data_IF_284880810356
#
_entry.id   IF_284880810356
#
_cell.length_a   1.000
_cell.length_b   1.000
_cell.length_c   1.000
_cell.angle_alpha   90.00
_cell.angle_beta   90.00
_cell.angle_gamma   90.00
#
_symmetry.space_group_name_H-M   'P 1'
#
loop_
_entity.id
_entity.type
_entity.pdbx_description
1 polymer ?
#
# COMPACT_ATOMS: atom_id res chain seq x y z
N UNK A 1 3.43 27.71 6.55
CA UNK A 1 3.79 28.59 5.44
C UNK A 1 4.37 29.47 5.69
N UNK A 2 5.10 30.44 4.87
CA UNK A 2 6.35 31.51 4.89
C UNK A 2 5.70 33.08 5.98
N UNK A 3 4.46 33.27 5.72
CA UNK A 3 3.92 34.31 5.98
C UNK A 3 3.86 35.18 4.91
N UNK A 4 4.93 35.33 4.05
CA UNK A 4 4.94 36.64 3.22
C UNK A 4 4.39 36.76 2.51
N UNK A 5 3.37 38.12 1.95
CA UNK A 5 2.48 38.95 1.32
C UNK A 5 2.41 38.13 -0.31
N UNK A 6 1.69 37.21 -0.61
CA UNK A 6 1.79 36.82 -2.21
C UNK A 6 1.11 37.57 -3.11
N UNK A 7 2.52 38.60 -3.85
CA UNK A 7 2.17 39.23 -5.28
C UNK A 7 1.04 38.70 -6.05
N UNK A 8 0.18 39.30 -6.12
CA UNK A 8 -0.86 39.03 -7.27
C UNK A 8 -0.33 39.45 -8.75
N UNK A 9 0.73 38.73 -9.18
CA UNK A 9 1.65 39.13 -10.36
C UNK A 9 1.18 37.73 -10.97
N UNK A 10 -0.28 37.71 -11.11
CA UNK A 10 -0.29 36.87 -12.49
C UNK A 10 -1.82 36.52 -13.06
N UNK A 11 -2.37 36.62 -14.37
CA UNK A 11 -3.67 36.85 -15.13
C UNK A 11 -4.09 35.60 -14.65
N UNK A 12 -5.20 34.96 -13.90
CA UNK A 12 -5.95 34.17 -13.75
C UNK A 12 -5.89 32.71 -12.95
N UNK A 13 -4.98 32.34 -12.22
CA UNK A 13 -4.83 31.91 -10.77
C UNK A 13 -4.47 32.10 -9.51
N UNK A 14 -4.84 32.33 -8.39
CA UNK A 14 -3.66 32.95 -7.50
C UNK A 14 -3.00 32.38 -6.79
N UNK A 15 -1.61 32.48 -6.98
CA UNK A 15 -0.59 31.50 -6.59
C UNK A 15 -0.93 31.25 -5.20
N UNK A 16 -1.41 30.04 -4.44
CA UNK A 16 -0.86 29.44 -3.34
C UNK A 16 -0.35 29.54 -2.56
N UNK A 17 1.07 29.65 -2.97
CA UNK A 17 2.22 29.68 -2.38
C UNK A 17 3.51 30.61 -2.44
N UNK A 18 4.13 31.47 -1.58
CA UNK A 18 4.62 32.93 -1.74
C UNK A 18 6.14 32.32 -2.73
N UNK A 19 6.89 30.96 -2.53
CA UNK A 19 7.85 30.64 -3.57
C UNK A 19 7.55 29.00 -3.80
N UNK A 20 8.49 28.49 -4.89
CA UNK A 20 8.43 26.83 -4.98
C UNK A 20 9.31 26.63 -3.94
N UNK A 21 9.80 26.99 -3.03
CA UNK A 21 10.73 26.68 -1.38
C UNK A 21 9.35 26.57 -0.36
N UNK A 22 8.64 27.53 -0.67
CA UNK A 22 7.13 27.34 0.11
C UNK A 22 6.08 26.22 0.25
N UNK A 23 5.97 26.03 -1.44
CA UNK A 23 5.16 24.46 -1.98
C UNK A 23 5.77 23.14 -1.14
N UNK A 24 7.22 23.32 -1.37
CA UNK A 24 8.17 21.97 -1.00
C UNK A 24 7.74 22.05 0.43
N UNK A 25 8.11 22.82 1.34
CA UNK A 25 7.96 23.38 2.53
C UNK A 25 6.44 22.47 3.09
N UNK A 26 5.50 23.01 2.15
CA UNK A 26 4.07 22.83 2.44
C UNK A 26 3.96 21.51 2.43
N UNK A 27 4.30 20.81 1.49
CA UNK A 27 4.16 19.49 1.30
C UNK A 27 5.01 18.65 2.14
N UNK A 28 5.86 19.07 2.82
CA UNK A 28 6.63 18.14 3.74
C UNK A 28 6.28 17.98 4.80
N UNK A 29 6.00 19.29 5.40
CA UNK A 29 5.10 19.21 6.11
C UNK A 29 3.76 18.21 6.42
N UNK A 30 2.48 18.32 5.49
CA UNK A 30 1.89 17.27 5.30
C UNK A 30 2.36 16.16 4.88
N UNK A 31 3.66 15.84 4.59
CA UNK A 31 4.15 14.54 5.09
C UNK A 31 4.03 14.03 6.70
N UNK A 32 5.15 15.06 7.24
CA UNK A 32 5.49 14.68 8.48
C UNK A 32 4.37 15.12 9.51
N UNK A 33 3.49 16.28 9.54
CA UNK A 33 2.53 16.24 10.75
C UNK A 33 1.34 15.14 10.82
N UNK A 34 1.45 13.98 9.91
CA UNK A 34 0.70 12.25 10.27
C UNK A 34 -0.55 12.17 9.47
N UNK A 35 -0.07 11.18 8.95
CA UNK A 35 -1.30 9.95 8.34
C UNK A 35 -2.03 10.55 6.96
N UNK A 36 -2.04 10.43 5.91
CA UNK A 36 -2.14 9.60 5.02
C UNK A 36 -1.20 8.72 3.99
N UNK A 37 -0.43 8.91 4.05
CA UNK A 37 1.29 7.93 3.42
C UNK A 37 1.17 6.68 3.89
N UNK A 38 0.96 6.59 5.08
CA UNK A 38 1.26 5.14 6.11
C UNK A 38 0.03 4.66 5.58
N UNK A 39 -1.42 5.14 6.06
CA UNK A 39 -3.17 4.47 6.04
C UNK A 39 -3.17 4.06 4.46
N UNK A 40 -2.54 4.60 3.23
CA UNK A 40 -2.72 4.29 2.60
C UNK A 40 -1.86 3.20 1.70
N UNK A 41 -0.25 3.20 2.46
CA UNK A 41 0.88 2.04 2.75
C UNK A 41 0.24 0.84 3.51
N UNK A 42 -0.18 1.01 4.27
CA UNK A 42 -1.01 -0.02 4.96
C UNK A 42 -2.60 -0.67 4.59
N UNK A 43 -3.46 0.04 4.21
CA UNK A 43 -4.58 -0.39 3.33
C UNK A 43 -3.94 -1.60 1.71
N UNK A 44 -2.55 -0.76 1.63
CA UNK A 44 -2.03 -1.07 0.16
C UNK A 44 -1.59 -2.91 0.30
N UNK A 45 -1.02 -2.59 1.86
CA UNK A 45 -0.11 -3.96 2.46
C UNK A 45 -1.48 -4.92 2.76
N UNK A 46 -2.44 -4.80 3.09
CA UNK A 46 -3.52 -5.54 3.33
C UNK A 46 -3.84 -6.00 2.18
N UNK A 47 -4.45 -5.34 1.21
CA UNK A 47 -4.80 -5.59 0.41
C UNK A 47 -4.15 -6.72 -0.76
N UNK A 48 -2.97 -6.44 -0.29
CA UNK A 48 -1.87 -7.51 -0.73
C UNK A 48 -1.92 -8.38 -0.19
N UNK A 49 -1.81 -8.29 0.91
CA UNK A 49 -1.49 -9.89 1.86
C UNK A 49 -2.90 -10.91 1.57
N UNK A 50 -3.95 -9.95 1.80
CA UNK A 50 -5.81 -10.73 1.03
C UNK A 50 -5.06 -11.26 0.13
N UNK A 51 -5.08 -10.92 -1.05
CA UNK A 51 -4.49 -11.47 -2.53
C UNK A 51 -3.67 -12.33 -2.47
N UNK A 52 -2.68 -12.48 -2.34
CA UNK A 52 -2.25 -13.13 -1.83
C UNK A 52 -2.04 -14.86 -1.06
N UNK A 53 -3.06 -14.49 0.25
CA UNK A 53 -3.72 -15.73 0.06
C UNK A 53 -4.78 -16.36 -0.72
N UNK A 54 -5.25 -15.39 -1.79
CA UNK A 54 -6.41 -16.34 -2.32
C UNK A 54 -6.09 -16.85 -2.96
N UNK A 55 -4.60 -16.03 -3.33
CA UNK A 55 -3.81 -16.98 -5.13
C UNK A 55 -3.27 -18.06 -4.72
N UNK A 56 -2.75 -18.31 -3.61
CA UNK A 56 -2.04 -19.64 -2.54
C UNK A 56 -3.20 -20.80 -2.60
N UNK A 57 -4.57 -20.29 -1.65
CA UNK A 57 -6.03 -21.03 -1.59
C UNK A 57 -6.07 -21.76 -2.87
N UNK A 58 -6.53 -20.76 -4.16
CA UNK A 58 -6.88 -21.53 -5.10
C UNK A 58 -5.59 -22.24 -5.74
N UNK A 59 -3.73 -21.87 -6.01
CA UNK A 59 -3.65 -22.85 -6.41
C UNK A 59 -3.26 -24.29 -5.64
N UNK A 60 -3.10 -24.16 -4.35
CA UNK A 60 -3.94 -25.73 -3.13
C UNK A 60 -4.78 -26.12 -3.50
N UNK A 61 -5.83 -25.51 -3.74
CA UNK A 61 -6.93 -26.32 -4.62
C UNK A 61 -7.37 -27.11 -5.92
N UNK A 62 -6.52 -26.38 -6.55
CA UNK A 62 -5.88 -27.23 -8.27
C UNK A 62 -5.26 -28.43 -7.94
N UNK A 63 -4.51 -27.94 -7.16
CA UNK A 63 -3.01 -29.21 -7.12
C UNK A 63 -3.94 -30.31 -6.26
N UNK A 64 -5.03 -30.16 -5.48
CA UNK A 64 -5.34 -31.01 -4.69
C UNK A 64 -7.10 -31.68 -5.61
N UNK A 65 -7.38 -31.35 -6.69
CA UNK A 65 -8.63 -31.57 -7.10
C UNK A 65 -7.86 -31.69 -9.08
N UNK A 66 -7.32 -31.61 -9.25
CA UNK A 66 -6.23 -31.54 -11.21
C UNK A 66 -5.42 -33.09 -11.22
N UNK A 67 -6.30 -34.00 -11.70
CA UNK A 67 -5.62 -35.50 -11.97
C UNK A 67 -4.34 -35.04 -12.53
N UNK A 68 -3.86 -34.40 -13.61
CA UNK A 68 -2.79 -33.87 -14.39
C UNK A 68 -1.66 -33.09 -13.40
N UNK A 69 -0.49 -33.12 -14.15
CA UNK A 69 0.95 -33.03 -13.47
C UNK A 69 0.48 -31.18 -13.92
N UNK A 70 -0.18 -30.64 -13.49
CA UNK A 70 -0.13 -28.63 -13.47
C UNK A 70 1.31 -28.65 -12.90
N UNK A 71 2.04 -28.02 -13.97
CA UNK A 71 3.96 -27.72 -14.21
C UNK A 71 3.29 -26.28 -13.14
N UNK A 72 3.00 -26.73 -11.42
CA UNK A 72 2.93 -25.17 -10.80
C UNK A 72 4.43 -25.66 -10.19
N UNK A 73 5.63 -24.44 -9.95
CA UNK A 73 6.30 -24.46 -9.15
C UNK A 73 6.27 -24.27 -8.06
N UNK A 74 5.83 -25.69 -6.68
CA UNK A 74 5.68 -25.86 -5.74
C UNK A 74 4.99 -26.67 -5.58
N UNK A 75 5.16 -27.16 -4.49
CA UNK A 75 4.39 -28.20 -3.43
C UNK A 75 2.86 -27.46 -3.30
N UNK A 76 1.82 -28.31 -2.84
CA UNK A 76 0.66 -28.06 -2.08
C UNK A 76 0.76 -27.77 -0.66
N UNK A 77 2.25 -28.53 -0.03
CA UNK A 77 2.48 -28.13 1.46
C UNK A 77 2.90 -26.73 1.28
N UNK A 78 3.98 -26.63 0.42
CA UNK A 78 4.76 -24.79 0.71
C UNK A 78 3.73 -24.08 0.44
N UNK A 79 2.70 -24.54 -0.67
CA UNK A 79 1.91 -23.11 -0.63
C UNK A 79 1.02 -22.81 0.33
N UNK A 80 0.73 -24.14 1.00
CA UNK A 80 0.04 -23.97 2.29
C UNK A 80 0.75 -23.10 3.49
N UNK A 81 2.25 -23.49 3.72
CA UNK A 81 2.64 -22.74 4.48
C UNK A 81 3.04 -21.38 4.38
N UNK A 82 3.30 -20.92 2.57
CA UNK A 82 3.41 -19.55 2.83
C UNK A 82 2.28 -18.58 2.81
N UNK A 83 0.60 -19.71 2.66
CA UNK A 83 -0.31 -19.06 3.00
C UNK A 83 -0.54 -18.69 4.34
N UNK A 84 -0.16 -19.57 5.16
CA UNK A 84 -0.22 -19.45 6.60
C UNK A 84 0.47 -18.38 7.65
N UNK A 85 1.86 -17.76 6.94
CA UNK A 85 2.85 -16.60 7.08
C UNK A 85 2.10 -15.62 6.72
N UNK A 86 1.52 -15.53 5.78
CA UNK A 86 0.78 -14.57 5.15
C UNK A 86 -0.78 -14.31 5.59
N UNK A 87 -1.18 -15.19 6.27
CA UNK A 87 -2.46 -14.96 7.13
C UNK A 87 -1.87 -14.56 8.45
N UNK A 88 -0.64 -14.89 8.85
CA UNK A 88 -0.69 -14.22 10.34
C UNK A 88 0.41 -12.78 9.79
N UNK A 89 1.00 -12.74 9.03
CA UNK A 89 1.14 -11.53 8.99
C UNK A 89 0.21 -10.30 8.63
N UNK A 90 -1.13 -10.54 7.87
CA UNK A 90 -2.22 -9.70 7.73
C UNK A 90 -3.15 -9.85 9.10
N UNK A 91 -2.91 -10.81 10.20
CA UNK A 91 -3.53 -10.28 11.54
C UNK A 91 -3.19 -9.47 11.89
N UNK A 92 -1.87 -9.59 12.31
CA UNK A 92 -0.90 -8.38 12.77
C UNK A 92 -0.97 -7.26 12.24
N UNK A 93 -1.25 -6.92 10.95
CA UNK A 93 -1.75 -5.57 10.21
C UNK A 93 -2.64 -5.00 10.47
N UNK A 94 -3.64 -5.89 10.82
CA UNK A 94 -4.86 -5.51 11.51
C UNK A 94 -5.26 -5.49 13.05
N UNK A 95 -4.32 -6.07 13.93
CA UNK A 95 -4.57 -6.18 15.55
C UNK A 95 -3.50 -4.13 15.78
N UNK A 96 -2.99 -3.99 14.65
CA UNK A 96 -1.74 -2.46 14.94
C UNK A 96 -2.44 -1.65 14.05
N UNK A 97 -3.43 -1.45 13.32
CA UNK A 97 -4.31 -0.63 12.70
C UNK A 97 -4.97 0.83 13.69
#
# INVERSE_FOLDING_TARGET
MCGSLIGDNGLGRPRLYCSAACKQRAYRARIWAGTPRQSSALRRREAHLACALMGKAACVHVLLTEPEPIVLQGSASALTEAALEDARELLHVLEHR
#
